data_IF_932221649570
#
_entry.id   IF_932221649570
#
_cell.length_a   1.000
_cell.length_b   1.000
_cell.length_c   1.000
_cell.angle_alpha   90.00
_cell.angle_beta   90.00
_cell.angle_gamma   90.00
#
_symmetry.space_group_name_H-M   'P 1'
#
loop_
_entity.id
_entity.type
_entity.pdbx_description
1 polymer ?
#
# COMPACT_ATOMS: atom_id res chain seq x y z
N UNK A 1 22.23 -19.89 -19.54
CA UNK A 1 21.96 -18.65 -19.13
C UNK A 1 21.84 -17.61 -19.86
N UNK A 2 21.78 -17.39 -21.45
CA UNK A 2 21.40 -16.18 -21.74
C UNK A 2 19.59 -15.72 -22.37
N UNK A 3 19.00 -16.71 -22.28
CA UNK A 3 17.22 -16.84 -22.21
C UNK A 3 17.09 -15.95 -20.98
N UNK A 4 17.64 -16.43 -19.87
CA UNK A 4 16.92 -15.47 -18.26
C UNK A 4 17.43 -14.84 -18.30
N UNK A 5 18.85 -14.01 -18.94
CA UNK A 5 19.55 -12.34 -18.58
C UNK A 5 18.68 -11.60 -19.91
N UNK A 6 18.18 -12.03 -20.77
CA UNK A 6 17.39 -11.89 -21.96
C UNK A 6 16.02 -11.29 -21.45
N UNK A 7 15.31 -12.32 -20.46
CA UNK A 7 13.98 -12.03 -19.87
C UNK A 7 14.16 -10.94 -18.55
N UNK A 8 14.92 -11.17 -18.03
CA UNK A 8 15.37 -10.27 -16.99
C UNK A 8 15.51 -8.65 -16.87
N UNK A 9 15.80 -8.30 -18.40
CA UNK A 9 15.94 -7.04 -18.94
C UNK A 9 14.64 -6.23 -19.41
N UNK A 10 14.01 -7.50 -20.06
CA UNK A 10 12.68 -7.09 -20.59
C UNK A 10 11.73 -6.73 -19.29
N UNK A 11 11.62 -7.79 -18.13
CA UNK A 11 10.81 -7.67 -17.15
C UNK A 11 11.02 -5.97 -16.63
N UNK A 12 12.70 -5.96 -16.59
CA UNK A 12 13.27 -4.79 -15.67
C UNK A 12 12.54 -3.27 -16.29
N UNK A 13 12.33 -3.41 -17.66
CA UNK A 13 12.15 -2.54 -18.93
C UNK A 13 11.03 -2.14 -19.06
N UNK A 14 10.14 -3.18 -18.52
CA UNK A 14 9.00 -3.29 -18.28
C UNK A 14 8.34 -2.55 -16.95
N UNK A 15 8.73 -2.59 -15.92
CA UNK A 15 8.55 -2.35 -14.80
C UNK A 15 8.96 -0.83 -14.62
N UNK A 16 10.11 -0.70 -15.64
CA UNK A 16 10.75 0.72 -15.22
C UNK A 16 9.66 1.94 -16.31
N UNK A 17 9.07 1.29 -17.52
CA UNK A 17 8.04 1.67 -18.20
C UNK A 17 6.94 2.16 -17.73
N UNK A 18 6.20 1.44 -17.07
CA UNK A 18 5.29 1.56 -16.52
C UNK A 18 5.22 2.76 -14.85
N UNK A 19 6.54 2.83 -14.42
CA UNK A 19 6.67 3.88 -13.72
C UNK A 19 6.77 5.26 -14.17
N UNK A 20 7.66 5.43 -15.27
CA UNK A 20 7.50 6.47 -16.51
C UNK A 20 5.97 7.12 -16.73
N UNK A 21 5.27 5.71 -17.80
CA UNK A 21 3.99 6.12 -17.88
C UNK A 21 3.41 7.05 -16.98
N UNK A 22 2.93 6.07 -15.38
CA UNK A 22 2.41 7.18 -14.38
C UNK A 22 2.65 8.23 -13.74
N UNK A 23 4.23 8.74 -14.12
CA UNK A 23 4.75 10.21 -14.22
C UNK A 23 4.13 11.22 -14.67
N UNK A 24 4.37 10.50 -16.70
CA UNK A 24 4.13 11.35 -17.24
C UNK A 24 2.54 11.55 -17.53
N UNK A 25 1.41 10.58 -17.29
CA UNK A 25 0.40 10.56 -17.09
C UNK A 25 0.11 11.88 -16.31
N UNK A 26 0.40 11.71 -14.97
CA UNK A 26 0.04 13.31 -13.92
C UNK A 26 0.79 14.19 -14.54
N UNK A 27 1.83 14.55 -14.92
CA UNK A 27 2.13 15.58 -15.88
C UNK A 27 1.31 16.32 -16.63
N UNK A 28 0.56 15.13 -17.73
CA UNK A 28 -0.21 15.76 -18.72
C UNK A 28 -2.05 15.72 -17.87
N UNK A 29 -1.95 15.56 -16.89
CA UNK A 29 -3.67 15.73 -16.38
C UNK A 29 -3.69 17.10 -15.82
N UNK A 30 -2.36 18.12 -15.35
CA UNK A 30 -2.87 19.35 -14.66
C UNK A 30 -3.79 19.07 -13.36
N UNK A 31 -3.80 18.31 -13.19
CA UNK A 31 -4.41 17.66 -11.66
C UNK A 31 -3.61 17.70 -10.22
N UNK A 32 -3.95 19.24 -9.44
CA UNK A 32 -3.67 19.04 -8.11
C UNK A 32 -4.03 17.45 -7.54
N UNK A 33 -3.70 16.47 -6.88
CA UNK A 33 -3.71 15.64 -6.29
C UNK A 33 -3.53 15.54 -5.00
N UNK A 34 -4.11 15.74 -3.62
CA UNK A 34 -3.19 15.34 -2.49
C UNK A 34 -2.96 13.95 -2.38
N UNK A 35 -1.76 13.25 -3.12
CA UNK A 35 -1.22 11.85 -3.01
C UNK A 35 0.09 12.28 -3.06
N UNK A 36 0.84 10.80 -2.98
CA UNK A 36 2.49 11.00 -2.60
C UNK A 36 3.04 10.99 -3.91
N UNK A 37 2.41 11.10 -4.98
CA UNK A 37 3.58 11.56 -6.18
C UNK A 37 3.58 12.57 -6.39
N UNK A 38 2.54 13.74 -6.02
CA UNK A 38 2.55 15.11 -5.79
C UNK A 38 3.29 15.75 -4.80
N UNK A 39 3.27 14.91 -3.50
CA UNK A 39 4.42 15.45 -2.39
C UNK A 39 5.52 15.18 -3.08
N UNK A 40 5.98 13.71 -3.82
CA UNK A 40 7.69 14.04 -4.19
C UNK A 40 7.53 15.12 -5.43
N UNK A 41 6.63 15.74 -6.41
CA UNK A 41 6.54 16.29 -7.67
C UNK A 41 7.15 18.08 -7.04
N UNK A 42 6.51 17.99 -5.63
CA UNK A 42 6.62 19.05 -4.91
C UNK A 42 8.04 19.50 -4.31
N UNK A 43 8.10 18.42 -3.95
CA UNK A 43 9.95 18.36 -3.13
C UNK A 43 11.01 18.96 -3.58
N UNK A 44 12.11 19.71 -3.19
CA UNK A 44 12.92 20.21 -3.51
C UNK A 44 13.94 19.88 -2.63
N UNK A 45 15.00 19.56 -3.77
CA UNK A 45 16.21 19.02 -2.44
C UNK A 45 17.03 20.42 -1.70
N UNK A 46 18.23 20.06 -1.24
CA UNK A 46 19.04 21.01 -0.76
C UNK A 46 19.34 22.38 -1.76
N UNK A 47 19.91 22.04 -2.94
CA UNK A 47 19.89 23.19 -3.79
C UNK A 47 18.43 23.86 -4.58
N UNK A 48 17.51 23.07 -4.28
CA UNK A 48 16.41 24.06 -5.04
C UNK A 48 15.97 22.91 -6.16
N UNK A 49 16.22 21.76 -6.29
CA UNK A 49 16.28 21.00 -7.77
C UNK A 49 14.86 20.42 -7.25
N UNK A 50 13.78 20.14 -8.37
CA UNK A 50 12.48 19.30 -8.53
C UNK A 50 13.35 18.00 -9.06
N UNK A 51 12.54 16.92 -8.44
CA UNK A 51 13.20 15.36 -8.90
C UNK A 51 12.97 14.99 -10.14
N UNK A 52 14.30 14.49 -11.12
CA UNK A 52 13.64 13.65 -12.26
C UNK A 52 12.43 13.54 -12.58
N UNK A 53 12.13 12.68 -14.09
CA UNK A 53 11.19 11.75 -14.13
C UNK A 53 11.72 10.40 -13.52
N UNK A 54 13.17 10.24 -13.50
CA UNK A 54 13.90 8.91 -13.42
C UNK A 54 13.36 8.70 -11.61
N UNK A 55 13.80 9.68 -10.79
CA UNK A 55 13.73 9.90 -9.28
C UNK A 55 12.30 9.43 -9.30
N UNK A 56 11.34 10.06 -9.90
CA UNK A 56 9.32 10.30 -9.47
C UNK A 56 9.52 8.73 -10.01
N UNK A 57 9.40 8.16 -10.95
CA UNK A 57 9.30 7.00 -11.34
C UNK A 57 9.90 5.58 -10.56
N UNK A 58 11.22 5.82 -9.79
CA UNK A 58 11.66 4.97 -8.84
C UNK A 58 11.20 5.03 -7.74
N UNK A 59 10.51 5.99 -7.14
CA UNK A 59 9.66 6.22 -5.98
C UNK A 59 8.15 5.60 -5.98
N UNK A 60 7.58 5.70 -6.85
CA UNK A 60 6.40 5.05 -7.09
C UNK A 60 6.62 3.47 -7.71
N UNK A 61 7.53 3.00 -7.89
CA UNK A 61 7.69 1.58 -8.34
C UNK A 61 8.14 0.80 -6.38
N UNK A 62 8.95 1.90 -5.75
CA UNK A 62 9.30 1.24 -4.81
C UNK A 62 8.31 1.47 -3.77
N UNK A 63 7.25 2.12 -4.06
CA UNK A 63 6.07 2.35 -3.21
C UNK A 63 5.16 1.05 -3.72
N UNK A 64 4.80 0.73 -4.21
CA UNK A 64 4.35 -0.41 -5.30
C UNK A 64 4.63 -1.38 -4.90
N UNK A 65 6.08 -1.72 -4.98
CA UNK A 65 7.00 -3.24 -4.69
C UNK A 65 6.44 -3.04 -2.92
N UNK A 66 6.99 -2.11 -2.30
CA UNK A 66 6.92 -2.39 -0.64
C UNK A 66 5.36 -2.76 -0.19
N UNK A 67 4.52 -2.15 -0.97
CA UNK A 67 2.81 -1.95 -0.35
C UNK A 67 2.15 -3.01 -0.83
N UNK A 68 2.63 -3.28 -2.27
CA UNK A 68 1.39 -4.40 -2.64
C UNK A 68 1.44 -5.96 -1.84
N UNK A 69 2.02 -6.52 -2.13
CA UNK A 69 2.43 -7.84 -1.35
C UNK A 69 2.16 -8.15 0.06
N UNK A 70 3.23 -7.54 0.30
CA UNK A 70 3.03 -7.33 2.28
C UNK A 70 1.59 -6.84 2.86
N UNK A 71 0.89 -5.90 2.07
CA UNK A 71 -0.49 -5.67 2.83
C UNK A 71 -1.67 -7.18 2.53
N UNK A 72 -0.99 -7.15 1.00
CA UNK A 72 -2.16 -8.44 0.42
C UNK A 72 -2.06 -9.82 1.03
N UNK A 73 -0.73 -10.45 1.51
CA UNK A 73 -0.15 -11.01 2.42
C UNK A 73 -0.77 -10.91 4.06
N UNK A 74 -0.67 -9.97 4.72
CA UNK A 74 -0.98 -9.59 6.30
C UNK A 74 -2.86 -9.75 6.08
N UNK A 75 -3.68 -9.16 4.67
CA UNK A 75 -4.99 -8.97 4.56
C UNK A 75 -5.09 -10.48 4.39
N UNK A 76 -4.83 -11.42 3.48
CA UNK A 76 -5.14 -12.95 3.50
C UNK A 76 -4.82 -13.59 4.71
N UNK A 77 -3.81 -13.42 5.83
CA UNK A 77 -4.29 -14.17 6.89
C UNK A 77 -4.71 -13.36 7.84
N UNK A 78 -4.72 -12.67 8.07
CA UNK A 78 -6.21 -11.46 8.86
C UNK A 78 -7.79 -12.44 8.94
N UNK A 79 -7.66 -12.10 7.29
CA UNK A 79 -9.03 -13.19 7.02
C UNK A 79 -9.40 -14.71 7.59
N UNK A 80 -7.92 -15.39 6.99
CA UNK A 80 -7.80 -16.90 7.55
C UNK A 80 -8.08 -16.52 9.18
N UNK A 81 -7.37 -16.07 9.99
CA UNK A 81 -7.37 -16.12 11.46
C UNK A 81 -8.71 -16.09 12.02
N UNK A 82 -9.85 -14.75 11.60
CA UNK A 82 -10.39 -14.77 11.65
C UNK A 82 -11.77 -15.65 11.19
N UNK A 83 -11.28 -16.24 10.40
CA UNK A 83 -12.39 -17.82 9.32
C UNK A 83 -11.88 -19.05 10.51
N UNK A 84 -11.05 -18.79 11.12
CA UNK A 84 -10.84 -20.25 12.11
C UNK A 84 -11.04 -19.46 13.68
N UNK A 85 -11.65 -18.13 13.90
CA UNK A 85 -11.66 -17.96 15.10
C UNK A 85 -13.17 -17.10 15.10
N UNK A 86 -14.54 -17.73 15.22
CA UNK A 86 -15.80 -17.38 15.32
C UNK A 86 -15.84 -16.33 16.43
N UNK A 87 -15.79 -16.56 17.32
CA UNK A 87 -15.95 -15.23 18.75
C UNK A 87 -14.96 -14.10 18.44
N UNK A 88 -13.90 -14.14 17.78
CA UNK A 88 -13.16 -13.28 17.48
C UNK A 88 -13.58 -12.17 16.01
N UNK A 89 -14.03 -12.88 15.34
CA UNK A 89 -14.95 -12.61 14.22
C UNK A 89 -16.30 -11.40 14.43
N UNK A 90 -16.94 -12.74 15.71
CA UNK A 90 -17.98 -11.38 16.48
C UNK A 90 -18.05 -10.65 16.99
N UNK A 91 -17.08 -10.48 17.60
CA UNK A 91 -16.77 -9.32 18.49
C UNK A 91 -15.60 -7.72 17.46
N UNK A 92 -15.33 -8.63 16.41
CA UNK A 92 -14.85 -7.66 15.36
C UNK A 92 -16.14 -6.83 14.18
N UNK A 93 -17.15 -7.91 14.36
CA UNK A 93 -18.30 -7.26 13.29
C UNK A 93 -18.80 -5.99 14.63
N UNK A 94 -18.78 -7.09 15.65
CA UNK A 94 -19.67 -5.86 16.74
C UNK A 94 -19.18 -4.75 16.72
N UNK A 95 -17.80 -4.18 16.64
CA UNK A 95 -17.27 -3.24 17.27
C UNK A 95 -17.39 -2.27 15.98
N UNK A 96 -17.32 -2.80 14.43
CA UNK A 96 -17.30 -1.90 13.33
C UNK A 96 -18.54 -1.55 13.13
N UNK A 97 -20.12 -2.36 13.48
CA UNK A 97 -21.17 -1.99 13.37
C UNK A 97 -21.48 -0.84 14.82
N UNK A 98 -20.82 -0.50 15.81
CA UNK A 98 -21.27 -0.01 16.86
C UNK A 98 -20.59 1.60 16.85
N UNK A 99 -19.44 1.14 15.89
CA UNK A 99 -18.46 2.44 15.28
C UNK A 99 -19.49 3.09 13.86
N UNK A 100 -19.68 2.37 13.32
CA UNK A 100 -19.93 2.70 11.80
C UNK A 100 -21.30 2.82 12.07
N UNK A 101 -22.55 2.54 12.62
CA UNK A 101 -23.80 3.08 12.58
C UNK A 101 -24.25 2.97 11.52
N UNK A 102 -25.28 3.70 11.23
CA UNK A 102 -25.99 3.12 9.34
C UNK A 102 -25.02 3.86 8.44
N UNK A 103 -23.67 4.03 8.67
CA UNK A 103 -22.77 4.57 7.30
C UNK A 103 -22.70 3.06 6.47
N UNK A 104 -22.29 3.38 5.62
CA UNK A 104 -21.30 1.92 4.78
C UNK A 104 -20.05 2.20 5.02
N UNK A 105 -19.33 3.31 5.11
CA UNK A 105 -18.23 4.04 5.01
C UNK A 105 -17.26 4.06 5.97
N UNK A 106 -17.03 4.17 6.48
CA UNK A 106 -16.39 4.32 7.62
C UNK A 106 -15.56 5.66 7.09
N UNK A 107 -15.58 7.00 7.84
CA UNK A 107 -14.18 8.40 8.00
C UNK A 107 -13.56 7.63 8.52
N UNK A 108 -12.42 9.01 8.39
CA UNK A 108 -11.01 8.53 9.21
C UNK A 108 -11.00 8.56 10.82
N UNK A 109 -11.65 9.50 11.48
CA UNK A 109 -11.95 9.28 13.00
C UNK A 109 -12.47 7.77 13.70
N UNK A 110 -13.90 7.46 12.58
CA UNK A 110 -14.38 5.99 13.01
C UNK A 110 -13.19 4.92 13.13
N UNK A 111 -12.38 5.02 11.83
CA UNK A 111 -11.75 4.19 11.50
C UNK A 111 -10.20 3.73 12.87
N UNK A 112 -9.91 5.24 13.34
CA UNK A 112 -9.15 5.61 14.42
C UNK A 112 -9.86 4.42 16.19
N UNK A 113 -11.20 4.83 16.03
CA UNK A 113 -11.45 4.26 16.87
C UNK A 113 -12.02 2.74 17.26
N UNK A 114 -11.33 2.23 15.99
CA UNK A 114 -12.06 0.46 15.57
C UNK A 114 -10.55 -0.16 16.29
N UNK A 115 -10.45 0.07 17.76
CA UNK A 115 -9.40 -0.71 18.80
C UNK A 115 -9.00 -1.82 18.29
N UNK A 116 -9.88 -2.60 18.15
CA UNK A 116 -10.63 -4.35 18.20
C UNK A 116 -10.09 -4.72 16.81
N UNK A 117 -10.43 -4.24 16.09
CA UNK A 117 -9.68 -3.99 14.45
C UNK A 117 -8.36 -4.26 14.24
N UNK A 118 -7.63 -3.18 15.06
CA UNK A 118 -6.31 -2.71 15.60
C UNK A 118 -5.60 -3.85 16.22
N UNK A 119 -6.25 -4.45 17.31
CA UNK A 119 -5.95 -5.80 17.64
C UNK A 119 -6.26 -6.83 16.86
N UNK A 120 -7.06 -6.97 16.06
CA UNK A 120 -6.87 -8.42 15.37
C UNK A 120 -5.82 -8.34 14.52
N UNK A 121 -5.98 -7.23 14.01
CA UNK A 121 -4.27 -7.23 12.81
C UNK A 121 -3.43 -7.04 13.18
N UNK A 122 -2.91 -6.48 14.33
CA UNK A 122 -1.46 -6.56 14.70
C UNK A 122 -1.33 -8.03 15.34
N UNK A 123 -2.44 -8.82 16.12
CA UNK A 123 -2.13 -10.00 16.56
C UNK A 123 -1.65 -10.94 15.26
N UNK A 124 -2.93 -10.86 14.44
CA UNK A 124 -2.14 -11.74 12.77
C UNK A 124 -0.86 -11.42 12.65
N UNK A 125 -0.19 -10.15 12.21
CA UNK A 125 1.41 -10.22 12.10
C UNK A 125 1.98 -10.26 13.20
N UNK A 126 1.52 -10.51 14.44
CA UNK A 126 2.17 -11.31 15.49
C UNK A 126 2.83 -12.82 14.89
N UNK A 127 1.83 -13.46 14.28
CA UNK A 127 1.49 -14.56 14.04
C UNK A 127 2.16 -14.91 12.58
N UNK A 128 1.66 -14.14 11.72
CA UNK A 128 1.71 -14.27 10.92
C UNK A 128 2.23 -13.06 10.07
N UNK A 129 3.50 -12.13 9.89
CA UNK A 129 4.46 -10.91 9.83
C UNK A 129 4.69 -11.63 7.91
N UNK A 130 4.02 -10.41 7.12
CA UNK A 130 4.36 -10.35 6.12
C UNK A 130 5.68 -9.99 5.42
N UNK A 131 6.69 -9.63 6.45
CA UNK A 131 8.24 -9.97 6.39
C UNK A 131 8.84 -10.21 7.68
N UNK A 132 9.38 -12.14 7.91
CA UNK A 132 10.13 -12.52 8.52
C UNK A 132 11.23 -11.91 8.87
N UNK A 133 11.75 -11.39 9.98
CA UNK A 133 12.54 -11.53 10.98
C UNK A 133 13.71 -12.20 10.51
N UNK A 134 14.82 -12.22 10.28
CA UNK A 134 16.01 -13.33 10.14
C UNK A 134 16.37 -13.49 11.42
#
# INVERSE_FOLDING_TARGET
MDKFNYNLREDIKMIREFGNQVVENRKNTMEKRNDLLSLFMEHRDEYGQSPSTEELADHVISFILAGRDSTAQALSWTLYCLSKNPHAKECLLKEIKDILGDKEIPDYEQVRKMKYANAVFKETLRLYPSVPRE
#
